data_IF_212383154503
#
_entry.id   IF_212383154503
#
_cell.length_a   1.000
_cell.length_b   1.000
_cell.length_c   1.000
_cell.angle_alpha   90.00
_cell.angle_beta   90.00
_cell.angle_gamma   90.00
#
_symmetry.space_group_name_H-M   'P 1'
#
loop_
_entity.id
_entity.type
_entity.pdbx_description
1 polymer ?
#
# COMPACT_ATOMS: atom_id res chain seq x y z
N UNK A 1 -27.22 -2.38 3.91
CA UNK A 1 -25.87 -2.11 4.25
C UNK A 1 -25.17 -3.21 3.42
N UNK A 2 -23.93 -3.68 3.30
CA UNK A 2 -23.50 -4.82 2.66
C UNK A 2 -22.56 -4.85 3.66
N UNK A 3 -22.27 -5.61 4.62
CA UNK A 3 -21.48 -6.25 6.03
C UNK A 3 -20.34 -7.00 5.06
N UNK A 4 -19.28 -5.98 4.97
CA UNK A 4 -18.46 -6.90 4.67
C UNK A 4 -17.34 -7.70 5.43
N UNK A 5 -17.50 -7.51 6.93
CA UNK A 5 -16.31 -8.18 7.83
C UNK A 5 -17.17 -9.67 7.72
N UNK A 6 -18.71 -9.55 7.89
CA UNK A 6 -19.29 -11.30 7.06
C UNK A 6 -19.18 -11.87 5.85
N UNK A 7 -19.28 -10.70 5.15
CA UNK A 7 -18.41 -11.51 3.39
C UNK A 7 -17.64 -12.24 3.93
N UNK A 8 -16.31 -10.94 4.26
CA UNK A 8 -14.84 -11.74 4.44
C UNK A 8 -14.87 -13.01 5.17
N UNK A 9 -15.61 -12.81 6.27
CA UNK A 9 -15.37 -14.57 7.55
C UNK A 9 -16.20 -15.76 6.38
N UNK A 10 -17.12 -15.50 5.76
CA UNK A 10 -17.48 -16.74 5.71
C UNK A 10 -16.48 -16.91 3.81
N UNK A 11 -16.01 -15.91 3.00
CA UNK A 11 -14.60 -16.00 2.34
C UNK A 11 -13.94 -16.53 2.86
N UNK A 12 -12.99 -16.08 4.10
CA UNK A 12 -11.72 -17.26 4.49
C UNK A 12 -12.26 -18.21 5.05
N UNK A 13 -13.38 -19.02 5.23
CA UNK A 13 -13.84 -20.09 5.09
C UNK A 13 -13.52 -21.17 4.04
N UNK A 14 -13.83 -20.73 3.38
CA UNK A 14 -13.83 -21.11 1.91
C UNK A 14 -12.21 -21.26 1.42
N UNK A 15 -11.40 -20.22 2.01
CA UNK A 15 -9.61 -20.25 1.06
C UNK A 15 -8.94 -21.23 2.05
N UNK A 16 -9.23 -21.07 3.37
CA UNK A 16 -8.62 -22.12 3.95
C UNK A 16 -8.98 -23.73 3.61
N UNK A 17 -10.21 -23.95 2.75
CA UNK A 17 -10.11 -25.17 2.23
C UNK A 17 -8.91 -25.40 1.23
N UNK A 18 -8.78 -24.46 0.59
CA UNK A 18 -7.62 -24.52 -0.71
C UNK A 18 -6.37 -25.00 0.25
N UNK A 19 -6.29 -24.46 1.15
CA UNK A 19 -5.02 -24.64 1.77
C UNK A 19 -4.89 -26.51 1.99
N UNK A 20 -5.89 -26.93 2.30
CA UNK A 20 -5.86 -28.32 2.30
C UNK A 20 -5.90 -29.36 0.62
N UNK A 21 -6.34 -28.32 -0.09
CA UNK A 21 -6.45 -28.61 -1.40
C UNK A 21 -4.95 -28.68 -2.31
N UNK A 22 -4.58 -27.58 -1.85
CA UNK A 22 -3.26 -27.59 -2.76
C UNK A 22 -2.11 -27.03 -1.39
N UNK A 23 -1.55 -28.22 -1.22
CA UNK A 23 -0.89 -27.95 0.58
C UNK A 23 0.59 -27.55 0.16
N UNK A 24 0.84 -27.78 -1.51
CA UNK A 24 2.26 -27.38 -2.15
C UNK A 24 2.33 -26.19 -2.63
N UNK A 25 0.66 -25.59 -2.50
CA UNK A 25 0.93 -24.00 -3.00
C UNK A 25 1.50 -22.85 -1.59
N UNK A 26 1.47 -21.47 -2.20
CA UNK A 26 1.90 -20.85 -1.42
C UNK A 26 0.64 -19.81 -1.80
N UNK A 27 -0.15 -19.81 -2.81
CA UNK A 27 -1.25 -18.63 -2.78
C UNK A 27 -2.10 -19.02 -1.88
N UNK A 28 -3.18 -19.76 -1.64
CA UNK A 28 -3.74 -19.83 -1.00
C UNK A 28 -3.14 -19.40 0.71
N UNK A 29 -1.96 -19.46 1.09
CA UNK A 29 -1.51 -19.11 2.29
C UNK A 29 -1.49 -17.63 2.43
N UNK A 30 -1.21 -16.86 1.35
CA UNK A 30 -1.38 -15.71 1.08
C UNK A 30 -2.31 -15.20 1.47
N UNK A 31 -3.51 -15.84 0.62
CA UNK A 31 -5.34 -15.00 0.79
C UNK A 31 -5.78 -15.65 1.76
N UNK A 32 -5.75 -16.06 2.38
CA UNK A 32 -6.07 -16.72 3.87
C UNK A 32 -5.27 -15.47 5.06
N UNK A 33 -4.12 -15.13 4.55
CA UNK A 33 -3.31 -14.03 5.99
C UNK A 33 -3.89 -12.79 5.19
N UNK A 34 -3.94 -12.74 4.04
CA UNK A 34 -4.00 -11.03 3.44
C UNK A 34 -5.74 -10.80 4.25
N UNK A 35 -6.83 -11.27 4.18
CA UNK A 35 -8.05 -12.02 5.07
C UNK A 35 -8.15 -11.97 6.45
N UNK A 36 -7.28 -12.54 7.16
CA UNK A 36 -7.25 -12.61 8.14
C UNK A 36 -6.69 -11.07 8.72
N UNK A 37 -5.64 -10.64 8.17
CA UNK A 37 -6.07 -9.30 8.24
C UNK A 37 -6.67 -7.87 8.13
N UNK A 38 -7.50 -8.36 6.77
CA UNK A 38 -9.17 -7.50 6.88
C UNK A 38 -9.33 -7.40 7.71
N UNK A 39 -9.54 -8.43 8.61
CA UNK A 39 -10.99 -8.84 9.54
C UNK A 39 -10.02 -8.32 11.15
N UNK A 40 -8.74 -7.79 10.89
CA UNK A 40 -7.85 -7.33 11.99
C UNK A 40 -7.60 -8.21 13.18
N UNK A 41 -6.78 -9.21 12.26
CA UNK A 41 -6.27 -10.31 13.34
C UNK A 41 -4.79 -10.88 12.47
N UNK A 42 -4.07 -9.61 12.86
CA UNK A 42 -2.53 -9.98 12.43
C UNK A 42 -1.82 -11.07 12.87
N UNK A 43 -2.22 -11.42 14.00
CA UNK A 43 -1.36 -12.69 14.88
C UNK A 43 -1.78 -13.84 13.99
N UNK A 44 -3.09 -14.02 13.62
CA UNK A 44 -3.72 -15.22 13.31
C UNK A 44 -3.01 -15.34 11.58
N UNK A 45 -2.88 -14.33 10.71
CA UNK A 45 -2.10 -14.13 9.45
C UNK A 45 -0.32 -13.87 9.57
N UNK A 46 0.01 -13.93 10.74
CA UNK A 46 1.64 -14.02 10.55
C UNK A 46 1.65 -15.78 11.18
N UNK A 47 0.43 -16.65 12.24
CA UNK A 47 0.66 -17.80 12.11
C UNK A 47 0.62 -18.58 11.26
N UNK A 48 -0.46 -18.11 10.17
CA UNK A 48 -0.93 -18.58 9.11
C UNK A 48 0.29 -18.61 7.76
N UNK A 49 1.41 -17.94 8.09
CA UNK A 49 2.06 -17.76 6.80
C UNK A 49 3.53 -17.79 7.25
N UNK A 50 3.89 -17.92 9.29
CA UNK A 50 4.59 -18.95 9.56
C UNK A 50 5.16 -20.56 9.58
N UNK A 51 3.50 -21.01 9.22
CA UNK A 51 3.27 -22.43 8.93
C UNK A 51 4.16 -22.89 7.51
N UNK A 52 4.06 -22.04 6.89
CA UNK A 52 4.69 -22.70 5.27
C UNK A 52 6.44 -21.93 5.46
N UNK A 53 6.84 -21.00 6.36
CA UNK A 53 8.31 -20.77 6.73
C UNK A 53 9.25 -21.96 6.62
N UNK A 54 9.33 -22.82 6.78
CA UNK A 54 10.21 -24.08 6.39
C UNK A 54 10.56 -23.93 5.03
N UNK A 55 9.44 -24.13 4.66
CA UNK A 55 9.15 -24.91 3.09
C UNK A 55 10.20 -23.70 2.24
N UNK A 56 9.43 -22.39 2.58
CA UNK A 56 9.86 -21.01 1.82
C UNK A 56 11.38 -21.02 1.72
N UNK A 57 11.92 -21.04 3.23
CA UNK A 57 13.05 -20.69 3.82
C UNK A 57 14.19 -22.41 3.03
N UNK A 58 13.86 -23.66 3.22
CA UNK A 58 14.24 -24.79 2.51
C UNK A 58 14.34 -24.96 1.23
N UNK A 59 14.63 -26.23 0.99
CA UNK A 59 14.66 -26.94 -0.32
C UNK A 59 13.31 -27.47 -0.77
N UNK A 60 12.10 -27.61 0.00
CA UNK A 60 10.88 -28.15 0.02
C UNK A 60 10.37 -27.72 -1.26
N UNK A 61 9.90 -28.88 -2.26
CA UNK A 61 9.28 -28.16 -3.87
C UNK A 61 7.88 -27.45 -3.50
N UNK A 62 7.66 -26.20 -3.63
CA UNK A 62 6.32 -25.87 -3.74
C UNK A 62 6.13 -25.60 -5.66
N UNK A 63 4.61 -25.77 -5.82
CA UNK A 63 4.21 -25.56 -6.83
C UNK A 63 4.27 -24.42 -7.46
N UNK A 64 4.11 -23.12 -6.88
CA UNK A 64 3.83 -21.86 -7.20
C UNK A 64 4.87 -20.96 -6.77
N UNK A 65 6.16 -21.19 -6.41
CA UNK A 65 7.52 -20.57 -5.57
C UNK A 65 7.32 -19.31 -6.56
N UNK A 66 7.48 -19.54 -7.68
CA UNK A 66 8.55 -18.89 -8.52
C UNK A 66 7.46 -17.37 -8.43
N UNK A 67 6.07 -17.78 -8.35
CA UNK A 67 5.06 -16.63 -9.22
C UNK A 67 4.99 -15.76 -7.51
N UNK A 68 5.30 -16.53 -6.24
CA UNK A 68 4.58 -16.54 -4.90
C UNK A 68 5.52 -15.68 -4.01
N UNK A 69 6.45 -16.39 -3.80
CA UNK A 69 7.23 -16.71 -3.00
C UNK A 69 8.00 -15.23 -2.42
N UNK A 70 7.72 -13.62 -3.37
CA UNK A 70 7.66 -12.48 -3.31
C UNK A 70 6.73 -12.43 -2.64
N UNK A 71 5.23 -12.31 -2.79
CA UNK A 71 4.44 -11.77 -2.09
C UNK A 71 4.33 -12.61 -0.79
N UNK A 72 4.51 -13.96 -0.51
CA UNK A 72 4.72 -14.11 0.92
C UNK A 72 5.21 -13.45 1.92
N UNK A 73 6.91 -12.77 1.11
CA UNK A 73 7.69 -11.83 1.78
C UNK A 73 6.64 -10.57 2.00
N UNK A 74 5.83 -9.94 1.01
CA UNK A 74 5.10 -9.33 1.27
C UNK A 74 4.20 -9.27 2.36
N UNK A 75 3.11 -9.97 2.52
CA UNK A 75 2.34 -10.28 3.05
C UNK A 75 2.65 -11.03 4.97
N UNK A 76 3.96 -11.21 4.91
CA UNK A 76 4.65 -11.45 5.83
C UNK A 76 5.02 -10.09 6.99
N UNK A 77 5.69 -8.97 5.88
CA UNK A 77 5.67 -7.26 6.05
C UNK A 77 4.08 -6.90 6.67
N UNK A 78 3.20 -7.01 5.86
CA UNK A 78 1.59 -6.68 6.21
C UNK A 78 1.59 -6.74 7.34
N UNK A 79 1.42 -8.68 7.83
CA UNK A 79 0.94 -8.89 8.59
C UNK A 79 2.00 -8.23 10.19
N UNK A 80 3.58 -8.06 9.87
CA UNK A 80 4.24 -7.50 11.10
C UNK A 80 3.81 -6.09 11.08
N UNK A 81 3.35 -5.48 10.85
CA UNK A 81 3.06 -3.91 10.39
C UNK A 81 1.98 -3.74 10.91
N UNK A 82 1.18 -4.59 10.55
CA UNK A 82 -0.69 -4.92 11.39
C UNK A 82 -0.51 -5.65 12.58
N UNK A 83 0.76 -5.93 12.98
CA UNK A 83 0.66 -5.99 15.03
C UNK A 83 1.30 -5.04 15.18
N UNK A 84 2.14 -4.47 14.64
CA UNK A 84 2.70 -3.05 15.14
C UNK A 84 4.58 -3.27 15.11
N UNK A 85 4.83 -4.50 14.50
CA UNK A 85 6.00 -4.69 14.39
C UNK A 85 6.83 -4.09 13.42
N UNK A 86 7.51 -2.89 13.20
CA UNK A 86 7.86 -2.28 12.68
C UNK A 86 9.08 -2.92 11.97
N UNK A 87 10.08 -3.25 13.35
CA UNK A 87 11.38 -3.83 12.54
C UNK A 87 11.23 -5.13 11.64
N UNK A 88 10.53 -6.25 12.36
CA UNK A 88 10.14 -7.30 11.29
C UNK A 88 9.81 -7.18 9.99
N UNK A 89 8.50 -5.84 9.53
CA UNK A 89 7.56 -5.80 8.89
C UNK A 89 8.75 -4.72 7.86
N UNK A 90 9.73 -4.20 7.72
CA UNK A 90 10.66 -3.82 7.26
C UNK A 90 11.89 -4.88 6.34
N UNK A 91 11.92 -5.76 7.42
CA UNK A 91 13.02 -7.05 7.15
C UNK A 91 12.64 -7.94 6.53
N UNK A 92 11.51 -8.22 6.31
CA UNK A 92 10.27 -9.07 5.40
C UNK A 92 10.27 -8.27 4.06
N UNK A 93 10.27 -7.47 4.00
CA UNK A 93 10.14 -6.58 2.88
C UNK A 93 11.76 -6.47 2.17
N UNK A 94 12.81 -5.97 2.72
CA UNK A 94 13.76 -6.27 2.56
C UNK A 94 14.10 -7.87 1.94
N UNK A 95 13.67 -8.60 2.39
CA UNK A 95 14.17 -9.73 1.76
C UNK A 95 13.23 -9.62 0.59
N UNK A 96 12.09 -9.52 0.02
CA UNK A 96 11.15 -9.62 -0.75
C UNK A 96 11.45 -8.55 -1.82
N UNK A 97 12.47 -7.42 -1.77
CA UNK A 97 12.73 -6.70 -2.52
C UNK A 97 14.17 -6.87 -3.16
N UNK A 98 15.02 -7.88 -2.53
CA UNK A 98 16.00 -8.69 -2.86
C UNK A 98 16.18 -9.63 -4.08
N UNK A 99 14.80 -10.28 -3.75
CA UNK A 99 14.17 -11.02 -5.33
C UNK A 99 14.42 -10.51 -6.20
N UNK A 100 14.71 -10.80 -7.06
CA UNK A 100 15.12 -10.21 -8.17
C UNK A 100 14.04 -11.10 -9.77
N UNK A 101 13.23 -9.87 -10.16
CA UNK A 101 12.65 -10.62 -11.49
C UNK A 101 13.40 -10.88 -12.60
N UNK A 102 13.42 -11.38 -12.87
CA UNK A 102 14.57 -12.39 -13.78
C UNK A 102 16.27 -11.69 -13.16
N UNK A 103 16.92 -10.73 -14.11
CA UNK A 103 17.84 -10.11 -13.88
C UNK A 103 17.39 -8.92 -13.50
N UNK A 104 16.13 -8.45 -13.21
CA UNK A 104 15.81 -6.84 -13.45
C UNK A 104 16.03 -6.52 -11.32
N UNK A 105 16.03 -5.32 -10.88
CA UNK A 105 15.46 -4.74 -9.86
C UNK A 105 13.70 -5.49 -9.70
N UNK A 106 13.54 -5.95 -8.49
CA UNK A 106 11.78 -6.27 -8.14
C UNK A 106 11.37 -4.73 -7.59
N UNK A 107 10.92 -3.66 -8.72
CA UNK A 107 10.20 -2.79 -8.61
C UNK A 107 9.17 -2.57 -7.33
N UNK A 108 8.22 -3.54 -7.33
CA UNK A 108 6.80 -3.54 -6.67
C UNK A 108 7.82 -3.20 -5.51
N UNK A 109 8.25 -4.32 -4.63
CA UNK A 109 8.94 -4.24 -3.14
C UNK A 109 10.15 -3.69 -3.06
N UNK A 110 10.48 -2.97 -3.98
CA UNK A 110 11.50 -1.68 -4.10
C UNK A 110 10.97 -0.53 -3.59
N UNK A 111 9.51 -0.47 -4.21
CA UNK A 111 8.73 0.57 -3.90
C UNK A 111 7.92 0.58 -2.44
N UNK A 112 7.41 -0.52 -2.63
CA UNK A 112 6.70 -0.84 -1.32
C UNK A 112 7.58 -1.10 0.19
N UNK A 113 8.82 -1.62 0.31
CA UNK A 113 9.95 -1.19 1.32
C UNK A 113 10.14 0.71 1.38
N UNK A 114 10.28 1.09 0.50
CA UNK A 114 10.41 2.58 0.54
C UNK A 114 9.48 3.28 1.38
N UNK A 115 7.95 2.83 0.41
CA UNK A 115 6.99 3.32 1.35
C UNK A 115 6.75 3.16 2.54
N UNK A 116 7.02 2.04 3.18
CA UNK A 116 6.90 1.68 4.64
C UNK A 116 8.26 2.38 5.38
N UNK A 117 9.07 2.44 4.74
CA UNK A 117 9.92 3.34 5.47
C UNK A 117 9.69 4.65 5.81
N UNK A 118 9.06 5.39 4.76
CA UNK A 118 8.43 6.55 4.51
C UNK A 118 7.02 6.68 5.56
N UNK A 119 6.63 5.83 5.52
CA UNK A 119 5.76 6.19 6.47
C UNK A 119 5.70 5.73 8.14
N UNK A 120 6.77 5.01 8.35
CA UNK A 120 7.27 4.91 9.64
C UNK A 120 8.10 5.91 9.86
N UNK A 121 8.66 6.82 8.99
CA UNK A 121 9.50 7.80 9.49
C UNK A 121 10.80 7.95 9.61
N UNK A 122 11.21 7.03 8.71
CA UNK A 122 12.40 7.24 7.49
C UNK A 122 12.37 7.61 6.20
N UNK A 123 12.50 8.75 6.22
CA UNK A 123 12.32 9.01 4.90
C UNK A 123 14.21 9.16 4.22
N UNK A 124 14.71 8.96 4.94
CA UNK A 124 16.50 9.05 4.20
C UNK A 124 16.69 7.37 3.58
N UNK A 125 16.25 6.48 4.67
CA UNK A 125 16.10 5.03 3.94
C UNK A 125 15.16 5.06 2.41
N UNK A 126 13.93 5.72 2.95
CA UNK A 126 13.14 5.32 1.60
C UNK A 126 13.81 6.37 0.64
N UNK A 127 14.31 7.46 0.34
CA UNK A 127 15.53 7.68 -0.39
C UNK A 127 16.98 6.80 -0.68
N UNK A 128 17.35 6.12 -0.04
CA UNK A 128 18.21 5.03 -0.28
C UNK A 128 17.67 3.40 -1.12
N UNK A 129 16.16 3.84 -0.67
CA UNK A 129 15.89 2.27 -0.91
C UNK A 129 15.54 2.32 -2.27
N UNK A 130 15.00 3.57 -2.84
CA UNK A 130 14.85 4.10 -4.50
C UNK A 130 15.45 4.00 -5.16
N UNK A 131 17.04 4.57 -4.71
CA UNK A 131 18.49 4.88 -5.35
C UNK A 131 18.18 3.74 -6.77
N UNK A 132 18.31 2.07 -6.51
CA UNK A 132 18.52 1.17 -8.08
C UNK A 132 17.36 2.09 -8.98
N UNK A 133 16.11 2.32 -8.78
CA UNK A 133 15.06 2.91 -9.83
C UNK A 133 15.09 4.33 -10.46
N UNK A 134 16.12 5.12 -10.18
CA UNK A 134 16.63 5.97 -10.71
C UNK A 134 17.01 6.05 -11.92
N UNK A 135 15.98 6.85 -12.50
CA UNK A 135 15.69 6.90 -14.17
C UNK A 135 14.38 5.33 -14.72
N UNK A 136 14.04 4.94 -13.73
CA UNK A 136 12.86 4.27 -14.04
C UNK A 136 11.86 4.69 -14.96
N UNK A 137 12.24 5.70 -15.34
CA UNK A 137 11.10 6.37 -17.02
C UNK A 137 11.67 5.75 -17.99
N UNK A 138 12.63 4.63 -18.02
CA UNK A 138 13.27 4.50 -19.30
C UNK A 138 12.85 2.62 -19.95
N UNK A 139 11.79 2.37 -18.85
CA UNK A 139 11.34 1.01 -19.45
C UNK A 139 11.22 0.81 -18.06
N UNK A 140 12.21 0.63 -17.39
CA UNK A 140 12.34 -0.28 -15.72
C UNK A 140 11.01 -0.49 -15.50
N UNK A 141 10.23 0.93 -15.55
CA UNK A 141 8.84 0.47 -14.24
C UNK A 141 7.66 1.19 -15.48
N UNK A 142 6.61 0.31 -15.14
CA UNK A 142 5.00 0.98 -15.98
C UNK A 142 5.04 2.22 -15.26
N UNK A 143 4.38 3.18 -16.09
CA UNK A 143 4.07 4.45 -16.15
C UNK A 143 3.09 4.55 -14.40
N UNK A 144 2.44 3.35 -14.29
CA UNK A 144 2.21 3.37 -12.72
C UNK A 144 3.35 3.31 -11.75
N UNK A 145 4.11 2.40 -11.86
CA UNK A 145 5.36 2.21 -10.75
C UNK A 145 6.08 3.44 -11.38
N UNK A 146 6.59 4.02 -12.24
CA UNK A 146 6.96 5.58 -11.93
C UNK A 146 6.39 6.29 -11.19
N UNK A 147 4.89 6.79 -11.14
CA UNK A 147 4.40 7.13 -10.63
C UNK A 147 4.16 6.80 -9.06
N UNK A 148 4.58 5.80 -8.70
CA UNK A 148 4.11 5.46 -7.42
C UNK A 148 6.35 5.28 -6.69
N UNK A 149 7.27 5.64 -7.34
CA UNK A 149 8.09 6.24 -7.29
C UNK A 149 8.73 7.78 -6.86
N UNK A 150 7.77 8.40 -8.27
CA UNK A 150 7.69 9.79 -7.71
C UNK A 150 6.97 10.39 -6.61
N UNK A 151 5.96 9.69 -6.28
CA UNK A 151 5.23 9.49 -4.69
C UNK A 151 5.96 9.73 -3.75
N UNK A 152 6.56 8.82 -3.48
CA UNK A 152 7.33 8.19 -2.39
C UNK A 152 9.19 9.14 -2.37
N UNK A 153 9.34 9.28 -3.46
CA UNK A 153 10.96 10.41 -3.52
C UNK A 153 10.32 11.54 -3.20
N UNK A 154 9.31 11.77 -3.88
CA UNK A 154 8.54 13.38 -4.00
C UNK A 154 8.40 14.04 -2.46
N UNK A 155 7.48 13.02 -1.32
CA UNK A 155 6.87 12.86 0.29
C UNK A 155 8.34 12.98 0.75
N UNK A 156 9.59 11.99 0.88
CA UNK A 156 10.84 11.87 1.33
C UNK A 156 11.44 12.84 0.83
N UNK A 157 11.21 13.55 0.45
CA UNK A 157 12.27 14.55 -0.36
C UNK A 157 12.34 16.23 0.47
N UNK A 158 10.37 16.45 0.47
CA UNK A 158 10.42 17.09 0.96
C UNK A 158 10.28 16.68 2.37
N UNK A 159 10.13 15.85 3.46
CA UNK A 159 10.53 15.79 4.29
C UNK A 159 11.97 15.88 4.82
N UNK A 160 12.78 15.35 4.24
CA UNK A 160 14.28 16.14 4.12
C UNK A 160 14.45 17.19 3.69
N UNK A 161 13.63 18.13 3.88
CA UNK A 161 13.82 19.58 2.89
C UNK A 161 14.37 19.66 1.17
N UNK A 162 14.14 18.80 1.01
CA UNK A 162 15.43 18.71 -0.60
C UNK A 162 14.14 19.49 -1.49
N UNK A 163 13.85 20.36 -1.35
CA UNK A 163 13.03 21.20 -2.02
C UNK A 163 12.92 21.12 -3.68
N UNK A 164 14.09 21.40 -4.04
CA UNK A 164 14.14 20.90 -5.64
C UNK A 164 13.73 19.78 -6.21
N UNK A 165 14.21 18.59 -5.35
CA UNK A 165 13.45 17.20 -5.74
C UNK A 165 12.32 17.42 -5.59
N UNK A 166 10.92 17.65 -4.58
CA UNK A 166 10.22 17.94 -3.93
C UNK A 166 9.49 18.57 -5.62
N UNK A 167 9.84 19.50 -5.40
CA UNK A 167 8.88 20.42 -6.61
C UNK A 167 8.84 19.81 -8.28
N UNK A 168 10.20 19.45 -8.44
CA UNK A 168 10.06 18.51 -9.58
C UNK A 168 9.32 17.36 -9.87
N UNK A 169 8.99 16.65 -8.70
CA UNK A 169 8.29 15.42 -8.87
C UNK A 169 6.91 15.69 -8.39
N UNK A 170 6.77 16.56 -7.84
CA UNK A 170 4.87 17.29 -7.39
C UNK A 170 4.63 17.92 -9.24
N UNK A 171 5.30 18.48 -9.88
CA UNK A 171 5.54 18.96 -10.93
C UNK A 171 5.26 17.91 -12.55
N UNK A 172 6.28 17.15 -12.15
CA UNK A 172 5.95 15.66 -12.80
C UNK A 172 4.73 14.81 -12.61
N UNK A 173 3.98 14.63 -11.42
CA UNK A 173 2.87 14.09 -10.89
C UNK A 173 1.74 14.56 -11.56
N UNK A 174 1.81 16.10 -11.31
CA UNK A 174 0.81 16.84 -11.95
C UNK A 174 0.48 16.74 -13.34
N UNK A 175 1.80 16.49 -14.44
CA UNK A 175 1.53 16.16 -15.71
C UNK A 175 1.00 14.58 -16.30
N UNK A 176 1.75 14.00 -15.35
CA UNK A 176 1.33 12.08 -15.78
C UNK A 176 -0.12 12.05 -14.73
N UNK A 177 -0.85 12.91 -14.22
CA UNK A 177 -1.83 12.08 -13.25
C UNK A 177 -2.89 11.25 -13.75
N UNK A 178 -3.08 10.99 -14.97
CA UNK A 178 -3.57 9.94 -15.90
C UNK A 178 -3.15 8.70 -15.37
N UNK A 179 -1.92 8.50 -15.45
CA UNK A 179 -0.96 7.58 -14.74
C UNK A 179 -1.51 6.64 -13.82
N UNK A 180 -1.20 7.73 -12.60
CA UNK A 180 -1.67 7.59 -10.97
C UNK A 180 -2.51 8.54 -10.27
N UNK A 181 -3.53 8.86 -10.59
CA UNK A 181 -4.44 10.12 -10.15
C UNK A 181 -3.89 10.19 -8.79
N UNK A 182 -4.57 9.20 -7.79
CA UNK A 182 -3.83 9.49 -6.07
C UNK A 182 -2.96 9.83 -6.31
N UNK A 183 -1.42 9.58 -6.88
CA UNK A 183 -0.14 9.87 -5.94
C UNK A 183 -0.18 12.04 -6.32
N UNK A 184 -0.73 12.52 -7.38
CA UNK A 184 -0.65 13.97 -7.52
C UNK A 184 -1.32 14.30 -5.85
N UNK A 185 -2.40 13.92 -5.27
CA UNK A 185 -3.07 14.17 -4.57
C UNK A 185 -2.17 13.89 -2.63
N UNK A 186 -1.52 13.00 -3.16
CA UNK A 186 -0.79 12.44 -1.85
C UNK A 186 0.54 13.59 -1.81
N UNK A 187 1.04 13.49 -2.96
CA UNK A 187 1.86 14.64 -2.85
C UNK A 187 1.56 16.35 -1.99
N UNK A 188 0.40 16.68 -2.30
CA UNK A 188 -0.32 17.60 -2.11
C UNK A 188 -0.14 17.43 -0.43
N UNK A 189 -1.21 16.23 0.14
CA UNK A 189 -1.03 16.31 1.52
C UNK A 189 0.18 16.16 2.11
N UNK A 190 0.95 15.84 1.71
CA UNK A 190 2.13 15.63 2.10
C UNK A 190 3.22 16.60 2.61
N UNK A 191 3.05 17.53 1.68
CA UNK A 191 3.37 19.15 1.49
C UNK A 191 2.38 19.76 2.70
N UNK A 192 1.42 19.88 3.22
CA UNK A 192 0.65 20.44 3.50
C UNK A 192 -0.38 21.09 2.82
N UNK A 193 -0.17 21.12 1.73
CA UNK A 193 -1.14 21.99 0.75
C UNK A 193 -2.48 21.14 0.86
N UNK A 194 -3.51 21.87 2.03
CA UNK A 194 -4.64 20.95 1.73
C UNK A 194 -6.26 21.58 0.53
N UNK A 195 -5.43 22.84 0.14
CA UNK A 195 -5.92 23.70 -1.05
C UNK A 195 -6.13 22.63 -1.48
N UNK A 196 -5.23 22.68 -2.33
CA UNK A 196 -4.17 21.68 -3.69
C UNK A 196 -5.46 20.62 -3.62
N UNK A 197 -4.73 19.72 -2.44
CA UNK A 197 -5.22 18.58 -2.19
C UNK A 197 -6.71 18.32 -2.74
N UNK A 198 -7.68 19.28 -1.89
CA UNK A 198 -9.02 19.60 -2.04
C UNK A 198 -9.55 19.35 -3.81
N UNK A 199 -8.85 20.51 -4.26
CA UNK A 199 -8.48 20.76 -5.67
C UNK A 199 -8.61 19.66 -6.85
N UNK A 200 -8.03 18.96 -6.42
CA UNK A 200 -7.50 17.67 -7.00
C UNK A 200 -8.30 16.66 -6.46
N UNK A 201 -8.41 16.18 -5.63
CA UNK A 201 -9.47 15.47 -5.05
C UNK A 201 -11.20 15.97 -5.61
N UNK A 202 -11.49 17.08 -5.54
CA UNK A 202 -12.82 17.79 -6.21
C UNK A 202 -12.84 17.01 -7.25
N UNK A 203 -11.80 17.30 -8.48
CA UNK A 203 -11.66 17.18 -9.88
C UNK A 203 -11.50 15.21 -10.07
N UNK A 204 -11.06 14.89 -9.30
CA UNK A 204 -11.26 13.47 -9.29
C UNK A 204 -12.45 12.27 -8.88
N UNK A 205 -13.33 13.39 -8.06
CA UNK A 205 -14.35 12.47 -7.75
C UNK A 205 -15.89 13.60 -9.26
N UNK A 206 -15.40 13.94 -9.45
CA UNK A 206 -16.13 14.66 -10.98
C UNK A 206 -15.64 13.59 -11.99
N UNK A 207 -14.36 13.32 -12.35
CA UNK A 207 -14.05 12.35 -13.18
C UNK A 207 -15.09 11.06 -13.05
N UNK A 208 -15.09 10.52 -14.08
CA UNK A 208 -16.03 9.14 -14.26
C UNK A 208 -15.06 7.82 -13.57
N UNK A 209 -13.79 7.62 -14.01
CA UNK A 209 -12.72 7.53 -14.58
C UNK A 209 -12.11 6.78 -13.09
N UNK A 210 -11.69 7.79 -12.06
CA UNK A 210 -11.28 8.37 -11.22
C UNK A 210 -11.98 8.26 -10.18
N UNK A 211 -13.07 8.47 -10.49
CA UNK A 211 -14.18 8.94 -9.09
C UNK A 211 -14.41 7.63 -8.31
N UNK A 212 -14.40 6.01 -8.57
CA UNK A 212 -14.37 4.97 -7.33
C UNK A 212 -13.30 5.17 -6.56
N UNK A 213 -11.81 5.46 -6.85
CA UNK A 213 -10.82 5.61 -6.41
C UNK A 213 -11.11 6.77 -5.05
N UNK A 214 -11.22 7.80 -6.21
CA UNK A 214 -11.56 9.07 -4.65
C UNK A 214 -12.40 8.96 -4.00
N UNK A 215 -13.55 7.91 -3.97
CA UNK A 215 -14.51 7.46 -2.87
C UNK A 215 -13.63 6.80 -2.06
N UNK A 216 -12.81 5.60 -2.78
CA UNK A 216 -12.61 4.49 -1.43
C UNK A 216 -11.32 5.60 -0.86
N UNK A 217 -10.74 6.43 -1.13
CA UNK A 217 -10.21 7.38 -0.49
C UNK A 217 -10.18 8.06 0.56
N UNK A 218 -11.33 8.68 0.43
CA UNK A 218 -12.33 9.66 1.03
C UNK A 218 -12.97 8.41 2.00
N UNK A 219 -13.20 7.17 1.98
CA UNK A 219 -14.10 6.41 2.86
C UNK A 219 -13.28 5.88 4.14
N UNK A 220 -13.73 5.22 4.87
CA UNK A 220 -13.32 5.10 6.58
C UNK A 220 -13.22 3.47 6.26
N UNK A 221 -12.29 3.10 7.11
CA UNK A 221 -11.71 1.35 7.43
C UNK A 221 -12.21 1.47 9.06
N UNK A 222 -12.06 0.22 9.99
CA UNK A 222 -12.12 0.02 11.27
C UNK A 222 -10.56 0.77 11.37
N UNK A 223 -10.58 0.82 12.13
CA UNK A 223 -8.97 1.48 13.52
C UNK A 223 -8.15 0.14 13.16
N UNK A 224 -6.70 0.18 12.68
CA UNK A 224 -5.99 -0.81 12.70
C UNK A 224 -5.67 -1.27 14.57
N UNK A 225 -5.30 -2.29 14.41
CA UNK A 225 -5.31 -3.50 15.91
C UNK A 225 -4.39 -2.78 16.69
N UNK A 226 -3.03 -2.31 16.00
CA UNK A 226 -1.88 -1.57 16.71
C UNK A 226 -1.80 -0.05 16.84
N UNK A 227 -1.05 0.55 17.72
CA UNK A 227 -1.11 2.03 18.34
C UNK A 227 0.11 2.84 17.80
N UNK A 228 0.67 2.30 16.67
CA UNK A 228 1.96 3.20 15.98
C UNK A 228 1.08 4.67 15.55
N UNK A 229 2.32 4.96 15.55
CA UNK A 229 2.27 6.74 15.17
C UNK A 229 1.71 6.74 13.70
N UNK A 230 0.83 7.58 13.42
CA UNK A 230 -0.19 7.65 11.97
C UNK A 230 0.96 8.53 11.32
N UNK A 231 1.09 8.44 9.87
CA UNK A 231 1.62 9.04 9.19
C UNK A 231 1.44 10.62 8.96
N UNK A 232 2.06 11.51 8.58
CA UNK A 232 1.37 12.35 8.49
C UNK A 232 0.36 13.24 7.36
N UNK A 233 0.56 12.06 6.32
CA UNK A 233 -0.26 12.31 5.08
C UNK A 233 -1.31 11.86 5.42
N UNK A 234 -1.74 10.27 6.35
CA UNK A 234 -2.86 9.94 6.84
C UNK A 234 -3.96 11.21 7.59
N UNK A 235 -2.98 12.02 8.93
CA UNK A 235 -3.45 13.00 9.46
C UNK A 235 -4.04 14.40 8.56
N UNK A 236 -3.28 14.61 7.57
CA UNK A 236 -4.13 15.29 6.20
C UNK A 236 -5.29 15.13 5.45
N UNK A 237 -5.04 13.93 5.58
CA UNK A 237 -6.21 12.85 4.63
C UNK A 237 -7.62 13.15 5.43
N UNK A 238 -7.33 12.51 6.53
CA UNK A 238 -8.01 11.95 7.96
C UNK A 238 -8.69 14.24 7.78
N UNK A 239 -8.07 15.35 7.61
CA UNK A 239 -8.64 16.66 7.70
C UNK A 239 -9.34 17.03 6.22
N UNK A 240 -8.99 16.49 4.99
CA UNK A 240 -9.51 16.77 3.85
C UNK A 240 -11.12 16.13 3.71
N UNK A 241 -11.43 14.59 4.58
CA UNK A 241 -12.23 14.51 4.48
C UNK A 241 -13.56 14.99 5.17
N UNK A 242 -13.14 15.56 6.36
CA UNK A 242 -14.00 17.07 7.23
C UNK A 242 -14.54 18.20 6.36
N UNK A 243 -13.16 18.18 5.14
CA UNK A 243 -14.15 19.35 4.32
C UNK A 243 -15.02 19.95 3.82
N UNK A 244 -16.05 21.10 3.94
CA UNK A 244 -17.49 20.97 2.89
C UNK A 244 -17.45 20.83 2.31
N UNK A 245 -16.29 21.59 1.19
CA UNK A 245 -16.15 21.28 -0.10
C UNK A 245 -16.03 19.50 -0.51
N UNK A 246 -15.29 19.34 -0.36
CA UNK A 246 -14.77 17.83 -0.56
C UNK A 246 -16.09 17.02 -0.31
N UNK A 247 -16.82 16.79 1.00
CA UNK A 247 -18.15 16.51 1.30
C UNK A 247 -19.02 16.99 0.62
N UNK A 248 -19.39 17.88 -0.37
CA UNK A 248 -20.59 18.22 -0.78
C UNK A 248 -19.91 17.56 -2.27
N UNK A 249 -18.88 17.43 -3.15
CA UNK A 249 -18.50 16.81 -3.84
C UNK A 249 -18.48 15.11 -4.06
N UNK A 250 -18.18 14.51 -2.72
CA UNK A 250 -18.36 13.31 -2.22
C UNK A 250 -19.43 12.83 -2.65
N UNK A 251 -20.90 13.75 -1.52
CA UNK A 251 -22.10 13.03 -1.70
C UNK A 251 -22.82 13.00 -3.01
N UNK A 252 -22.60 14.45 -4.03
CA UNK A 252 -22.56 14.19 -5.28
C UNK A 252 -22.02 13.02 -5.97
N UNK A 253 -21.51 12.47 -5.60
CA UNK A 253 -20.22 11.38 -6.73
C UNK A 253 -20.60 10.37 -6.28
N UNK A 254 -21.81 9.96 -5.10
CA UNK A 254 -21.86 8.74 -4.59
C UNK A 254 -22.22 8.51 -3.16
N UNK A 255 -21.27 9.01 -2.53
CA UNK A 255 -21.22 9.10 -0.77
C UNK A 255 -20.39 8.28 -0.57
N UNK A 256 -19.54 8.74 0.37
CA UNK A 256 -18.64 7.59 0.99
C UNK A 256 -19.23 6.92 2.21
N UNK A 257 -18.37 5.98 2.40
CA UNK A 257 -18.91 5.10 3.38
C UNK A 257 -17.85 4.40 4.71
N UNK A 258 -18.26 4.15 5.54
CA UNK A 258 -17.46 3.34 6.36
C UNK A 258 -17.55 1.53 6.31
N UNK A 259 -16.27 1.13 6.16
CA UNK A 259 -16.54 -0.21 5.90
C UNK A 259 -15.68 -0.72 7.54
N UNK A 260 -16.54 -1.82 8.17
CA UNK A 260 -15.64 -2.54 8.97
C UNK A 260 -15.36 -3.83 8.80
N UNK A 261 -14.09 -3.33 7.88
CA UNK A 261 -12.66 -4.13 8.01
C UNK A 261 -11.67 -3.36 7.93
N UNK A 262 -10.37 -4.18 8.24
CA UNK A 262 -8.80 -3.02 8.39
C UNK A 262 -8.81 -2.46 6.52
N UNK A 263 -8.01 -1.43 6.55
CA UNK A 263 -7.53 -1.16 5.31
C UNK A 263 -6.43 -1.88 4.94
N UNK A 264 -6.20 -2.73 4.04
CA UNK A 264 -5.04 -3.76 3.29
C UNK A 264 -3.73 -2.86 2.92
N UNK A 265 -3.40 -1.63 3.51
CA UNK A 265 -2.37 -0.66 2.82
C UNK A 265 -1.57 -0.73 3.92
N UNK A 266 -0.19 -0.22 3.41
CA UNK A 266 0.98 -0.10 4.90
C UNK A 266 0.33 1.46 4.77
#
# INVERSE_FOLDING_TARGET
>A
DLDLRAVTERYLTQLRTQIGRFPDAIRPVIDVAEHQRLLGRPQDALATLRALEPAIKGDTPLSDRDDNVIWWWDQMSRAHFAAGDVPAAIAALRTASAIKEGNAVNVSQTINLANLQLTTGDPAGAMATLKPLDGAGDGTASPYGVMQVVGVRGCASHRLGQQAVADADLAYARSHSSDAPSTFTMLQLCRGDLDGAAASMIARLENKDQRHGALEELSTFDAPPNTLPRDPVDLALATLRTRPDVKAAAQKAGGTRHFNIQMSGF
#
